data_IF_088506012597
#
_entry.id   IF_088506012597
#
_cell.length_a   1.000
_cell.length_b   1.000
_cell.length_c   1.000
_cell.angle_alpha   90.00
_cell.angle_beta   90.00
_cell.angle_gamma   90.00
#
_symmetry.space_group_name_H-M   'P 1'
#
loop_
_entity.id
_entity.type
_entity.pdbx_description
1 polymer ?
#
# COMPACT_ATOMS: atom_id res chain seq x y z
N UNK A 1 32.08 9.23 -6.84
CA UNK A 1 31.36 8.56 -5.24
C UNK A 1 32.60 9.40 -4.43
N UNK A 2 33.99 9.58 -4.57
CA UNK A 2 34.72 10.12 -3.57
C UNK A 2 34.47 10.96 -2.95
N UNK A 3 33.73 12.19 -3.75
CA UNK A 3 33.84 13.28 -3.42
C UNK A 3 32.31 13.54 -2.44
N UNK A 4 31.72 12.56 -2.54
CA UNK A 4 30.57 12.78 -1.64
C UNK A 4 30.89 12.21 -0.25
N UNK A 5 31.91 11.01 -0.42
CA UNK A 5 32.20 10.44 1.23
C UNK A 5 33.39 11.02 1.73
N UNK A 6 34.07 11.99 0.89
CA UNK A 6 35.03 12.78 1.88
C UNK A 6 34.10 14.13 2.50
N UNK A 7 33.17 14.58 1.70
CA UNK A 7 32.49 15.94 2.30
C UNK A 7 31.53 14.71 3.21
N UNK A 8 30.93 13.56 3.61
CA UNK A 8 30.42 13.21 4.80
C UNK A 8 31.58 13.02 5.79
N UNK A 9 32.63 12.96 5.94
CA UNK A 9 33.61 12.99 6.51
C UNK A 9 34.24 13.87 7.05
N UNK A 10 34.39 15.32 6.23
CA UNK A 10 34.44 16.26 6.44
C UNK A 10 33.61 16.88 7.60
N UNK A 11 32.27 16.81 7.28
CA UNK A 11 31.34 17.61 8.14
C UNK A 11 31.22 16.67 9.45
N UNK A 12 31.80 15.64 9.63
CA UNK A 12 31.58 14.91 10.97
C UNK A 12 30.39 13.69 10.92
N UNK A 13 29.78 13.39 10.11
CA UNK A 13 28.62 12.89 9.68
C UNK A 13 28.98 11.01 9.35
N UNK A 14 29.92 10.96 9.65
CA UNK A 14 30.52 9.26 9.49
C UNK A 14 29.61 8.90 10.33
N UNK A 15 29.86 8.65 11.44
CA UNK A 15 29.01 7.58 12.46
C UNK A 15 27.30 7.16 11.87
N UNK A 16 26.91 8.21 11.19
CA UNK A 16 25.50 8.65 11.14
C UNK A 16 25.42 7.34 9.66
N UNK A 17 26.02 7.77 8.49
CA UNK A 17 25.92 7.58 7.34
C UNK A 17 26.93 6.26 6.88
N UNK A 18 27.84 6.42 7.38
CA UNK A 18 28.35 4.88 6.98
C UNK A 18 27.76 3.33 7.41
N UNK A 19 27.25 3.36 8.56
CA UNK A 19 26.57 2.47 8.61
C UNK A 19 25.33 2.03 7.76
N UNK A 20 24.82 2.71 6.62
CA UNK A 20 23.62 2.94 5.78
C UNK A 20 24.31 2.75 4.39
N UNK A 21 25.64 2.69 4.77
CA UNK A 21 26.36 2.78 2.95
C UNK A 21 25.92 1.70 2.15
N UNK A 22 25.64 0.60 2.34
CA UNK A 22 24.79 -0.30 1.54
C UNK A 22 23.60 0.33 1.15
N UNK A 23 22.82 1.20 1.94
CA UNK A 23 21.60 1.86 1.11
C UNK A 23 21.68 3.03 0.14
N UNK A 24 22.58 3.10 -0.25
CA UNK A 24 23.61 4.08 -1.57
C UNK A 24 23.96 3.62 -2.60
N UNK A 25 23.73 4.43 -3.81
CA UNK A 25 23.39 3.89 -4.68
C UNK A 25 24.18 4.46 -5.84
N UNK A 26 25.34 4.78 -6.27
CA UNK A 26 26.18 5.56 -7.49
C UNK A 26 24.67 4.99 -8.53
N UNK A 27 24.21 5.99 -9.17
CA UNK A 27 23.54 6.32 -10.53
C UNK A 27 24.45 7.01 -11.66
N UNK A 28 24.30 7.00 -12.64
CA UNK A 28 24.57 8.20 -14.12
C UNK A 28 22.74 8.91 -14.17
N UNK A 29 23.33 10.14 -13.66
CA UNK A 29 21.97 11.00 -14.21
C UNK A 29 22.71 11.43 -15.69
N UNK A 30 21.56 12.16 -16.36
CA UNK A 30 21.65 12.75 -17.64
C UNK A 30 21.94 14.61 -17.38
N UNK A 31 21.11 14.94 -16.27
CA UNK A 31 20.67 16.38 -15.55
C UNK A 31 20.35 16.30 -13.94
N UNK A 32 20.50 17.61 -13.46
CA UNK A 32 19.97 17.43 -12.11
C UNK A 32 18.30 17.67 -11.80
N UNK A 33 17.55 17.81 -13.12
CA UNK A 33 16.30 18.31 -12.68
C UNK A 33 15.59 17.04 -12.88
N UNK A 34 14.36 17.00 -12.28
CA UNK A 34 13.33 16.09 -11.50
C UNK A 34 12.89 15.05 -12.75
N UNK A 35 13.71 15.22 -14.29
CA UNK A 35 12.87 14.22 -14.98
C UNK A 35 14.05 13.51 -15.38
N UNK A 36 15.15 13.68 -14.79
CA UNK A 36 16.27 12.59 -15.00
C UNK A 36 16.49 11.77 -13.57
N UNK A 37 15.60 11.99 -12.67
CA UNK A 37 15.27 11.09 -11.52
C UNK A 37 14.38 9.92 -12.24
N UNK A 38 13.80 10.21 -13.32
CA UNK A 38 12.43 9.03 -13.60
C UNK A 38 13.24 8.63 -14.84
N UNK A 39 14.22 8.74 -14.76
CA UNK A 39 15.37 8.36 -16.06
C UNK A 39 15.99 7.10 -14.98
N UNK A 40 16.86 7.57 -13.98
CA UNK A 40 17.16 6.90 -13.60
C UNK A 40 16.56 5.52 -12.60
N UNK A 41 15.71 5.87 -12.38
CA UNK A 41 14.20 4.73 -11.26
C UNK A 41 13.85 4.05 -12.96
N UNK A 42 14.27 4.14 -14.01
CA UNK A 42 13.81 2.92 -15.02
C UNK A 42 14.67 2.52 -15.74
N UNK A 43 15.92 2.31 -15.04
CA UNK A 43 17.31 1.28 -15.48
C UNK A 43 16.74 0.39 -14.67
N UNK A 44 16.91 -0.92 -15.37
CA UNK A 44 16.77 -2.73 -14.72
C UNK A 44 17.80 -2.64 -13.77
N UNK A 45 18.86 -1.88 -13.75
CA UNK A 45 20.31 -2.87 -12.66
C UNK A 45 19.38 -1.72 -11.41
N UNK A 46 19.52 -0.33 -11.36
CA UNK A 46 19.18 0.42 -10.23
C UNK A 46 17.82 0.27 -10.00
N UNK A 47 16.47 -0.56 -10.97
CA UNK A 47 15.57 -1.02 -9.98
C UNK A 47 15.49 -2.26 -9.27
N UNK A 48 16.43 -3.25 -9.87
CA UNK A 48 16.44 -4.75 -9.46
C UNK A 48 17.25 -4.32 -8.04
N UNK A 49 18.03 -3.61 -7.69
CA UNK A 49 19.07 -2.87 -6.34
C UNK A 49 18.15 -2.34 -5.47
N UNK A 50 17.13 -1.08 -6.14
CA UNK A 50 15.97 -0.71 -5.17
C UNK A 50 15.04 -1.98 -4.72
N UNK A 51 15.13 -2.86 -5.66
CA UNK A 51 13.81 -3.65 -5.26
C UNK A 51 14.37 -4.87 -4.06
N UNK A 52 15.50 -4.98 -4.54
CA UNK A 52 16.12 -5.96 -3.32
C UNK A 52 16.50 -5.51 -2.15
N UNK A 53 16.27 -3.91 -1.65
CA UNK A 53 16.82 -3.18 0.08
C UNK A 53 15.31 -3.20 -0.20
N UNK A 54 13.62 -3.18 -0.95
CA UNK A 54 12.69 -2.71 -0.70
C UNK A 54 12.16 -3.80 -0.44
N UNK A 55 12.35 -5.32 -1.17
CA UNK A 55 11.88 -6.43 -1.07
C UNK A 55 12.12 -7.05 0.22
N UNK A 56 13.21 -6.48 1.03
CA UNK A 56 13.37 -7.16 2.38
C UNK A 56 12.32 -6.56 3.48
N UNK A 57 11.98 -5.48 3.16
CA UNK A 57 10.88 -4.81 3.98
C UNK A 57 9.37 -5.57 3.67
N UNK A 58 9.37 -5.69 1.95
CA UNK A 58 7.93 -6.41 1.22
C UNK A 58 7.69 -7.87 1.80
N UNK A 59 8.75 -8.59 1.57
CA UNK A 59 9.16 -10.09 2.69
C UNK A 59 8.86 -10.29 4.02
N UNK A 60 9.44 -9.16 4.64
CA UNK A 60 8.96 -9.80 6.14
C UNK A 60 7.80 -8.90 6.35
N UNK A 61 7.16 -8.16 5.81
CA UNK A 61 5.17 -7.87 5.84
C UNK A 61 4.65 -8.95 5.83
N UNK A 62 5.20 -9.69 4.34
CA UNK A 62 4.26 -10.53 4.11
C UNK A 62 4.58 -12.05 4.71
N UNK A 63 5.66 -12.35 4.96
CA UNK A 63 5.77 -13.09 6.12
C UNK A 63 5.07 -13.18 7.63
N UNK A 64 5.21 -11.84 7.93
CA UNK A 64 3.97 -11.76 9.55
C UNK A 64 2.87 -11.80 8.85
N UNK A 65 2.66 -11.16 7.83
CA UNK A 65 0.85 -11.10 7.60
C UNK A 65 0.34 -12.92 7.45
N UNK A 66 1.38 -13.30 6.64
CA UNK A 66 1.49 -14.97 6.84
C UNK A 66 0.98 -15.99 7.81
N UNK A 67 2.18 -15.74 9.11
CA UNK A 67 2.05 -16.11 10.16
C UNK A 67 0.94 -15.49 11.00
N UNK A 68 0.32 -14.42 11.32
CA UNK A 68 -0.51 -13.70 11.95
C UNK A 68 -2.31 -14.79 11.27
N UNK A 69 -2.01 -15.09 9.68
CA UNK A 69 -2.82 -16.03 9.39
C UNK A 69 -2.99 -17.21 10.28
N UNK A 70 -2.30 -17.63 10.58
CA UNK A 70 -1.79 -18.71 11.41
C UNK A 70 -2.32 -19.25 12.44
N UNK A 71 -1.65 -17.55 13.45
CA UNK A 71 -1.72 -17.64 14.70
C UNK A 71 -2.98 -17.00 15.12
N UNK A 72 -2.88 -15.85 14.58
CA UNK A 72 -4.07 -14.37 15.37
C UNK A 72 -4.80 -14.17 14.38
N UNK A 73 -6.04 -14.82 13.37
CA UNK A 73 -6.47 -14.64 12.15
C UNK A 73 -7.27 -12.89 12.93
N UNK A 74 -7.27 -12.76 13.49
CA UNK A 74 -8.60 -11.38 13.73
C UNK A 74 -7.71 -10.57 13.58
N UNK A 75 -6.36 -10.32 13.63
CA UNK A 75 -5.29 -9.58 13.29
C UNK A 75 -4.73 -9.27 12.08
N UNK A 76 -4.99 -10.21 10.86
CA UNK A 76 -4.57 -10.49 9.66
C UNK A 76 -6.48 -10.35 8.46
N UNK A 77 -5.81 -9.16 7.55
CA UNK A 77 -6.81 -9.32 6.90
C UNK A 77 -6.65 -8.92 5.50
N UNK A 78 -7.73 -9.56 4.07
CA UNK A 78 -7.40 -9.08 3.07
C UNK A 78 -8.75 -9.10 2.44
N UNK A 79 -8.59 -8.49 0.93
CA UNK A 79 -9.37 -7.67 0.23
C UNK A 79 -10.00 -6.36 0.61
N UNK A 80 -10.60 -5.69 -0.36
CA UNK A 80 -10.74 -4.54 0.02
C UNK A 80 -11.88 -3.85 0.70
N UNK A 81 -12.57 -4.86 0.87
CA UNK A 81 -13.99 -4.31 1.75
C UNK A 81 -13.51 -4.60 3.18
N UNK A 82 -12.37 -5.54 3.91
CA UNK A 82 -11.61 -6.24 5.19
C UNK A 82 -11.31 -4.96 5.23
N UNK A 83 -10.45 -4.42 4.70
CA UNK A 83 -9.45 -3.59 4.79
C UNK A 83 -9.70 -1.95 4.81
N UNK A 84 -11.25 -1.74 4.14
CA UNK A 84 -11.74 -0.43 4.48
C UNK A 84 -12.31 -0.57 6.23
N UNK A 85 -13.08 -2.09 6.05
CA UNK A 85 -13.64 -1.80 7.67
C UNK A 85 -12.63 -1.84 8.63
N UNK A 86 -11.20 -2.39 8.63
CA UNK A 86 -10.04 -2.20 9.75
C UNK A 86 -10.02 -0.79 9.61
N UNK A 87 -9.40 0.20 8.14
CA UNK A 87 -9.82 1.75 8.29
C UNK A 87 -10.25 2.33 8.57
N UNK A 88 -11.76 2.08 9.23
CA UNK A 88 -12.42 2.95 9.55
C UNK A 88 -12.65 2.59 11.52
N UNK A 89 -12.04 1.19 11.64
CA UNK A 89 -11.70 1.60 13.07
C UNK A 89 -10.52 1.47 13.20
N UNK A 90 -9.48 2.44 12.84
CA UNK A 90 -8.39 2.64 13.14
C UNK A 90 -7.45 1.49 13.09
N UNK A 91 -7.51 0.32 12.54
CA UNK A 91 -6.73 -0.67 13.44
C UNK A 91 -5.64 -0.87 12.46
N UNK A 92 -5.32 -0.68 11.35
CA UNK A 92 -4.19 -0.81 10.41
C UNK A 92 -3.09 -0.33 11.04
N UNK A 93 -1.81 -1.37 11.17
CA UNK A 93 -0.68 -0.70 11.28
C UNK A 93 0.49 -0.69 9.91
N UNK A 94 -0.22 -1.95 9.03
CA UNK A 94 0.29 -1.83 7.92
C UNK A 94 -0.53 -2.58 7.07
N UNK A 95 -0.28 -1.45 5.15
CA UNK A 95 -0.89 -2.07 4.57
C UNK A 95 -0.14 -2.51 3.42
N UNK A 96 -0.82 -3.46 2.74
CA UNK A 96 0.26 -3.84 1.75
C UNK A 96 -1.16 -3.63 0.24
N UNK A 97 -0.15 -3.41 -0.65
CA UNK A 97 -0.94 -3.42 -1.97
C UNK A 97 -0.38 -3.46 -3.07
N UNK A 98 -0.92 -4.59 -3.80
CA UNK A 98 0.01 -5.08 -5.47
C UNK A 98 -0.24 -3.71 -6.02
N UNK A 99 0.47 -3.20 -6.83
CA UNK A 99 0.56 -2.21 -7.93
C UNK A 99 -0.41 -2.29 -9.10
N UNK A 100 -0.66 -3.57 -9.53
CA UNK A 100 -1.20 -4.07 -10.43
C UNK A 100 -2.26 -3.54 -10.33
N UNK A 101 -3.41 -3.36 -9.08
CA UNK A 101 -4.30 -2.77 -8.95
C UNK A 101 -4.00 -1.22 -9.27
N UNK A 102 -3.22 -0.73 -8.88
CA UNK A 102 -3.02 1.08 -9.84
C UNK A 102 -3.34 1.02 -11.52
N UNK A 103 -2.82 0.09 -11.93
CA UNK A 103 -3.06 -0.16 -13.68
C UNK A 103 -3.67 -0.90 -14.29
N UNK A 104 -4.92 -1.14 -13.47
CA UNK A 104 -6.23 -2.00 -13.90
C UNK A 104 -6.34 -0.81 -15.33
N UNK A 105 -7.05 -1.20 -15.95
CA UNK A 105 -8.44 -0.56 -17.10
C UNK A 105 -9.39 0.13 -16.70
N UNK A 106 -10.07 -0.42 -15.54
CA UNK A 106 -10.67 0.40 -15.04
C UNK A 106 -10.55 1.72 -14.49
N UNK A 107 -10.87 2.63 -14.50
CA UNK A 107 -10.56 4.06 -14.18
C UNK A 107 -11.16 4.10 -12.53
N UNK A 108 -12.47 3.45 -12.40
CA UNK A 108 -13.37 3.78 -11.17
C UNK A 108 -12.56 2.61 -10.07
N UNK A 109 -11.43 1.44 -10.60
CA UNK A 109 -11.06 0.86 -9.18
C UNK A 109 -10.04 2.16 -8.88
N UNK A 110 -9.20 2.49 -10.18
CA UNK A 110 -8.17 2.81 -10.07
C UNK A 110 -8.18 4.13 -8.70
N UNK A 111 -9.29 5.01 -8.80
CA UNK A 111 -9.29 5.71 -7.93
C UNK A 111 -9.34 5.66 -6.58
N UNK A 112 -10.79 4.34 -6.63
CA UNK A 112 -10.67 3.70 -5.11
C UNK A 112 -9.62 3.24 -4.16
N UNK A 113 -8.57 2.90 -4.99
CA UNK A 113 -7.37 2.09 -4.28
C UNK A 113 -6.53 3.40 -4.19
N UNK A 114 -6.42 3.98 -5.05
CA UNK A 114 -5.51 6.06 -4.78
C UNK A 114 -5.81 6.40 -3.05
N UNK A 115 -7.42 6.89 -3.29
CA UNK A 115 -8.07 7.27 -1.96
C UNK A 115 -7.87 6.28 -1.07
N UNK A 116 -7.82 5.03 -0.91
CA UNK A 116 -7.93 4.03 0.61
C UNK A 116 -6.18 4.23 0.85
N UNK A 117 -5.31 4.36 -0.12
CA UNK A 117 -3.52 4.70 0.27
C UNK A 117 -3.40 5.61 0.54
N UNK A 118 -4.50 6.94 0.32
CA UNK A 118 -4.30 8.43 0.89
C UNK A 118 -4.44 8.17 2.26
N UNK A 119 -5.87 7.93 2.24
CA UNK A 119 -6.80 7.67 3.57
C UNK A 119 -5.71 7.14 4.98
N UNK A 120 -4.94 6.27 4.52
CA UNK A 120 -4.42 4.89 5.37
C UNK A 120 -2.62 5.90 5.63
N UNK A 121 -2.25 6.76 4.77
CA UNK A 121 -1.23 7.55 4.82
C UNK A 121 -1.40 8.79 6.04
N UNK A 122 -2.62 9.40 5.87
CA UNK A 122 -3.35 10.39 6.67
C UNK A 122 -3.35 9.66 7.85
N UNK A 123 -3.81 8.58 8.37
CA UNK A 123 -3.93 7.77 9.56
C UNK A 123 -2.71 7.61 9.89
N UNK A 124 -1.86 7.87 9.63
CA UNK A 124 -0.43 8.00 10.31
C UNK A 124 0.25 6.29 9.92
N UNK A 125 -0.36 5.75 9.39
CA UNK A 125 -0.33 4.19 9.05
C UNK A 125 0.48 3.51 7.72
N UNK A 126 1.63 2.51 8.22
CA UNK A 126 2.48 2.13 6.95
C UNK A 126 1.83 1.34 5.99
N UNK A 127 2.92 2.26 4.66
CA UNK A 127 2.14 1.20 3.31
C UNK A 127 2.76 1.04 2.71
N UNK A 128 2.61 -0.34 2.01
CA UNK A 128 3.83 -1.07 1.41
C UNK A 128 3.31 -1.19 -0.05
N UNK A 129 3.61 -0.59 -1.02
CA UNK A 129 3.10 -0.95 -1.98
C UNK A 129 4.13 -2.38 -3.10
N UNK A 130 3.73 -3.38 -3.42
CA UNK A 130 4.44 -4.48 -3.61
C UNK A 130 4.40 -4.35 -5.12
N UNK A 131 5.22 -4.59 -5.96
CA UNK A 131 5.83 -4.97 -7.46
C UNK A 131 4.95 -6.32 -7.73
N UNK A 132 4.00 -6.51 -8.59
CA UNK A 132 3.87 -7.64 -9.38
C UNK A 132 4.95 -8.19 -10.29
N UNK A 133 5.64 -7.84 -10.48
CA UNK A 133 6.50 -8.46 -10.94
C UNK A 133 7.84 -9.32 -10.01
N UNK A 134 7.34 -8.65 -8.62
CA UNK A 134 8.69 -9.46 -7.69
C UNK A 134 7.73 -10.72 -6.79
N UNK A 135 8.24 -12.18 -6.29
CA UNK A 135 7.37 -12.98 -6.09
C UNK A 135 6.42 -12.53 -4.92
N UNK A 136 7.16 -11.78 -4.12
CA UNK A 136 6.07 -11.52 -2.63
C UNK A 136 4.70 -10.22 -3.38
N UNK A 137 4.44 -9.87 -4.37
CA UNK A 137 3.80 -9.06 -5.13
C UNK A 137 2.59 -10.36 -5.70
N UNK A 138 3.72 -11.18 -6.66
CA UNK A 138 2.49 -12.47 -7.16
C UNK A 138 1.81 -12.87 -5.72
N UNK A 139 2.46 -13.47 -4.58
CA UNK A 139 1.55 -14.08 -3.53
C UNK A 139 0.84 -12.94 -3.15
N UNK A 140 1.02 -11.86 -3.12
CA UNK A 140 0.14 -10.54 -2.48
C UNK A 140 -1.22 -10.67 -3.59
N UNK A 141 -1.23 -10.52 -4.85
CA UNK A 141 -1.54 -10.82 -5.75
C UNK A 141 -2.76 -12.19 -5.84
N UNK A 142 -2.41 -13.41 -5.43
CA UNK A 142 -3.09 -14.37 -4.97
C UNK A 142 -4.32 -13.90 -3.88
N UNK A 143 -3.85 -13.48 -3.05
CA UNK A 143 -4.57 -12.76 -1.93
C UNK A 143 -5.32 -11.86 -2.31
N UNK A 144 -5.97 -11.52 -3.43
CA UNK A 144 -6.42 -10.33 -3.90
C UNK A 144 -5.62 -8.95 -4.27
N UNK A 145 -4.67 -8.93 -4.50
CA UNK A 145 -3.77 -7.72 -4.76
C UNK A 145 -3.74 -6.68 -3.54
N UNK A 146 -4.67 -6.53 -1.99
CA UNK A 146 -4.80 -5.93 -1.21
C UNK A 146 -4.92 -6.49 0.46
N UNK A 147 -3.94 -6.50 1.19
CA UNK A 147 -3.72 -6.99 2.26
C UNK A 147 -3.71 -5.92 3.51
N UNK A 148 -3.67 -6.32 5.10
CA UNK A 148 -3.54 -5.04 6.08
C UNK A 148 -3.44 -6.03 7.47
N UNK A 149 -2.30 -6.14 8.08
CA UNK A 149 -1.85 -6.35 9.60
C UNK A 149 -2.55 -4.85 10.44
N UNK A 150 -3.18 -5.95 11.51
CA UNK A 150 -3.91 -4.87 12.28
C UNK A 150 -3.11 -4.74 13.95
N UNK A 151 -3.04 -3.78 14.10
CA UNK A 151 -2.85 -2.65 15.72
C UNK A 151 -3.24 -4.06 16.92
N UNK A 152 -4.74 -4.09 16.41
CA UNK A 152 -5.42 -5.06 16.95
C UNK A 152 -6.55 -5.88 16.81
N UNK A 153 -6.84 -6.92 17.09
CA UNK A 153 -8.24 -7.36 16.55
C UNK A 153 -9.67 -7.09 16.52
N UNK A 154 -9.70 -7.12 15.41
CA UNK A 154 -11.22 -6.59 15.17
C UNK A 154 -12.24 -8.34 15.41
N UNK A 155 -12.80 -8.50 16.16
CA UNK A 155 -14.39 -9.40 16.55
C UNK A 155 -15.09 -8.27 15.40
N UNK A 156 -16.05 -9.63 14.65
CA UNK A 156 -16.98 -9.31 13.62
C UNK A 156 -16.62 -9.35 11.97
N UNK A 157 -15.05 -9.46 11.95
CA UNK A 157 -14.30 -9.56 10.30
C UNK A 157 -14.79 -10.99 9.58
N UNK A 158 -15.04 -12.13 10.03
CA UNK A 158 -15.37 -13.82 9.49
C UNK A 158 -16.90 -13.49 9.34
N UNK A 159 -17.99 -12.74 10.08
CA UNK A 159 -19.09 -12.68 10.14
C UNK A 159 -19.69 -12.29 8.61
N UNK A 160 -20.39 -13.31 7.83
CA UNK A 160 -21.19 -13.11 6.26
C UNK A 160 -22.49 -12.33 6.56
N UNK A 161 -22.73 -12.35 7.57
CA UNK A 161 -23.83 -11.35 8.12
C UNK A 161 -24.04 -9.82 7.98
N UNK A 162 -22.89 -9.53 8.35
CA UNK A 162 -22.38 -8.32 8.76
C UNK A 162 -22.16 -7.46 7.34
N UNK A 163 -21.83 -8.17 5.77
CA UNK A 163 -22.13 -7.80 4.98
C UNK A 163 -23.21 -7.75 4.42
N UNK A 164 -24.35 -8.54 4.83
CA UNK A 164 -25.76 -8.23 4.05
C UNK A 164 -26.63 -6.95 4.47
N UNK A 165 -25.97 -6.52 5.99
CA UNK A 165 -26.55 -5.48 6.45
C UNK A 165 -26.30 -4.22 5.61
N UNK A 166 -24.97 -4.17 4.76
CA UNK A 166 -24.31 -3.00 5.01
C UNK A 166 -24.79 -2.80 3.48
N UNK A 167 -24.96 -4.20 2.80
CA UNK A 167 -25.63 -4.00 0.89
C UNK A 167 -26.99 -3.83 0.92
N UNK A 168 -27.94 -4.38 2.35
CA UNK A 168 -29.42 -3.62 2.35
C UNK A 168 -29.50 -2.09 2.60
N UNK A 169 -28.54 -1.54 3.24
CA UNK A 169 -28.73 -0.39 3.75
C UNK A 169 -27.95 0.77 2.82
N UNK A 170 -27.13 0.33 1.87
CA UNK A 170 -26.76 0.83 0.48
C UNK A 170 -27.68 0.90 -0.73
N UNK A 171 -28.57 -0.19 -0.04
CA UNK A 171 -29.77 -0.25 -1.46
C UNK A 171 -30.98 0.61 -1.50
N UNK A 172 -31.02 1.07 0.03
CA UNK A 172 -32.52 1.61 0.92
C UNK A 172 -31.78 3.19 0.98
N UNK A 173 -30.55 3.78 0.71
CA UNK A 173 -30.11 5.08 0.44
C UNK A 173 -30.13 5.39 -0.99
N UNK A 174 -29.70 4.58 -1.80
CA UNK A 174 -29.32 4.55 -3.34
C UNK A 174 -31.19 4.80 -3.81
N UNK A 175 -31.95 4.22 -3.61
CA UNK A 175 -33.51 4.23 -3.31
C UNK A 175 -33.89 5.68 -3.23
N UNK A 176 -33.29 5.74 -1.84
CA UNK A 176 -34.15 6.74 -1.37
C UNK A 176 -33.99 8.38 -1.81
N UNK A 177 -32.69 8.15 -2.53
CA UNK A 177 -32.02 9.64 -3.46
C UNK A 177 -33.00 9.40 -5.35
N UNK A 178 -32.88 8.35 -4.94
CA UNK A 178 -33.96 8.32 -7.08
C UNK A 178 -35.13 8.66 -6.61
N UNK A 179 -35.78 8.49 -5.34
CA UNK A 179 -36.88 8.94 -5.28
C UNK A 179 -37.47 10.32 -4.60
N UNK A 180 -36.60 10.79 -4.28
CA UNK A 180 -36.23 12.46 -4.18
C UNK A 180 -36.45 13.30 -5.19
N UNK A 181 -35.12 12.38 -6.51
CA UNK A 181 -34.65 13.61 -7.72
C UNK A 181 -36.00 12.68 -8.57
N UNK A 182 -37.18 11.84 -8.79
CA UNK A 182 -38.61 11.84 -9.43
C UNK A 182 -40.00 12.45 -9.02
N UNK A 183 -39.47 12.95 -7.46
CA UNK A 183 -40.66 13.82 -7.26
C UNK A 183 -40.45 15.60 -7.11
N UNK A 184 -38.95 15.69 -7.64
CA UNK A 184 -38.47 17.11 -7.98
C UNK A 184 -39.20 17.29 -9.80
N UNK A 185 -39.06 16.62 -10.36
CA UNK A 185 -39.70 17.45 -12.15
C UNK A 185 -40.75 17.51 -12.61
N UNK A 186 -42.11 17.47 -11.22
CA UNK A 186 -42.94 17.82 -11.82
C UNK A 186 -44.10 19.06 -10.94
N UNK A 187 -43.40 20.20 -11.16
CA UNK A 187 -44.20 21.42 -10.89
C UNK A 187 -43.14 22.46 -11.63
#
# INVERSE_FOLDING_TARGET
MEFFWQYVEKEGLRQTIFPQKSKFILVHSSSGFKHSLNEVLSDVAVSQRLSETKAQAEVKALNTFLELMCTDPQRAVYGYKHVIYAREQQSIETLMVSDSLFRSKDITQRRKYVQLVESIKEQGSNVLIFSSLHATGEQLTQLTGVAAILRFPIADLDDEEFWEEDYELQKQENNEDNKRIENGKGS
#
